data_IF_891896724948
#
_entry.id   IF_891896724948
#
_cell.length_a   1.000
_cell.length_b   1.000
_cell.length_c   1.000
_cell.angle_alpha   90.00
_cell.angle_beta   90.00
_cell.angle_gamma   90.00
#
_symmetry.space_group_name_H-M   'P 1'
#
loop_
_entity.id
_entity.type
_entity.pdbx_description
1 polymer ?
#
# COMPACT_ATOMS: atom_id res chain seq x y z
N UNK A 1 17.63 -3.85 10.45
CA UNK A 1 16.28 -5.06 10.10
C UNK A 1 16.44 -5.19 12.14
N UNK A 2 17.26 -5.95 12.45
CA UNK A 2 16.49 -6.54 13.87
C UNK A 2 15.84 -5.60 14.68
N UNK A 3 16.04 -4.00 14.79
CA UNK A 3 15.38 -3.32 15.33
C UNK A 3 13.60 -3.21 15.06
N UNK A 4 13.59 -3.30 14.03
CA UNK A 4 12.24 -3.00 13.64
C UNK A 4 11.59 -4.75 13.71
N UNK A 5 12.11 -5.62 13.49
CA UNK A 5 11.91 -6.84 13.66
C UNK A 5 11.59 -7.10 15.36
N UNK A 6 12.46 -6.83 16.04
CA UNK A 6 11.68 -6.47 18.11
C UNK A 6 10.43 -5.68 18.01
N UNK A 7 10.78 -4.23 17.22
CA UNK A 7 9.24 -3.59 17.40
C UNK A 7 7.94 -4.22 17.12
N UNK A 8 8.23 -4.60 15.72
CA UNK A 8 7.23 -5.44 15.17
C UNK A 8 6.40 -7.06 15.61
N UNK A 9 7.19 -7.76 16.99
CA UNK A 9 7.06 -9.01 16.95
C UNK A 9 7.62 -10.03 16.51
N UNK A 10 8.28 -9.77 15.24
CA UNK A 10 8.48 -10.41 14.26
C UNK A 10 9.29 -12.24 14.49
N UNK A 11 8.78 -13.18 14.44
CA UNK A 11 9.35 -14.51 14.98
C UNK A 11 10.16 -15.07 13.87
N UNK A 12 11.11 -15.97 14.22
CA UNK A 12 11.91 -16.59 13.33
C UNK A 12 10.89 -17.62 12.18
N UNK A 13 10.00 -17.91 13.03
CA UNK A 13 8.80 -18.92 12.28
C UNK A 13 7.58 -17.56 11.27
N UNK A 14 7.70 -16.24 11.41
CA UNK A 14 7.50 -15.81 10.35
C UNK A 14 8.26 -15.56 9.26
N UNK A 15 9.67 -15.42 9.19
CA UNK A 15 10.28 -15.13 8.47
C UNK A 15 10.39 -16.50 7.41
N UNK A 16 10.31 -17.92 8.19
CA UNK A 16 10.56 -19.07 7.52
C UNK A 16 9.10 -19.32 7.24
N UNK A 17 8.16 -18.69 7.30
CA UNK A 17 6.56 -18.79 6.59
C UNK A 17 6.43 -17.91 5.12
N UNK A 18 7.38 -16.99 5.45
CA UNK A 18 7.24 -15.55 4.38
C UNK A 18 7.98 -16.62 3.25
N UNK A 19 9.37 -17.06 3.39
CA UNK A 19 10.13 -17.38 2.72
C UNK A 19 9.38 -18.68 1.67
N UNK A 20 8.60 -19.76 2.41
CA UNK A 20 7.84 -20.84 2.33
C UNK A 20 6.64 -20.28 1.08
N UNK A 21 6.24 -19.53 1.56
CA UNK A 21 5.11 -18.56 0.67
C UNK A 21 5.51 -17.67 -0.27
N UNK A 22 6.48 -17.24 -0.45
CA UNK A 22 7.49 -16.94 -1.69
C UNK A 22 7.77 -17.63 -2.65
N UNK A 23 8.52 -19.04 -2.35
CA UNK A 23 8.82 -20.24 -2.84
C UNK A 23 7.72 -21.18 -3.54
N UNK A 24 6.58 -20.85 -2.87
CA UNK A 24 5.56 -21.80 -3.59
C UNK A 24 4.36 -20.78 -4.37
N UNK A 25 4.68 -19.83 -4.39
CA UNK A 25 3.93 -18.48 -5.07
C UNK A 25 3.78 -19.49 -6.54
N UNK A 26 2.20 -19.07 -6.59
CA UNK A 26 1.77 -19.66 -7.82
C UNK A 26 1.40 -18.44 -9.42
N UNK A 27 1.29 -18.69 -10.33
CA UNK A 27 0.51 -17.62 -11.19
C UNK A 27 -1.26 -17.60 -11.16
N UNK A 28 -1.60 -18.63 -10.20
CA UNK A 28 -3.13 -18.30 -10.00
C UNK A 28 -2.85 -17.01 -8.77
N UNK A 29 -2.17 -17.82 -7.58
CA UNK A 29 -1.92 -17.04 -6.72
C UNK A 29 -2.17 -14.78 -6.84
N UNK A 30 -1.16 -14.91 -7.55
CA UNK A 30 -1.36 -13.46 -8.52
C UNK A 30 -2.49 -12.46 -8.91
N UNK A 31 -2.63 -14.12 -9.47
CA UNK A 31 -4.65 -13.61 -9.97
C UNK A 31 -5.39 -12.91 -9.03
N UNK A 32 -5.49 -13.81 -7.97
CA UNK A 32 -6.44 -14.20 -6.99
C UNK A 32 -6.07 -12.65 -6.26
N UNK A 33 -4.93 -11.95 -6.25
CA UNK A 33 -4.63 -10.96 -5.41
C UNK A 33 -5.25 -9.20 -6.68
N UNK A 34 -5.96 -9.46 -7.46
CA UNK A 34 -7.09 -8.40 -8.07
C UNK A 34 -8.22 -8.12 -7.19
N UNK A 35 -8.44 -9.01 -6.77
CA UNK A 35 -9.81 -9.02 -5.96
C UNK A 35 -9.70 -7.73 -5.05
N UNK A 36 -8.67 -7.93 -3.96
CA UNK A 36 -8.63 -7.39 -2.98
C UNK A 36 -7.82 -5.51 -3.44
N UNK A 37 -7.01 -5.73 -4.41
CA UNK A 37 -6.81 -4.43 -5.43
C UNK A 37 -7.95 -3.74 -5.91
N UNK A 38 -8.45 -4.22 -6.52
CA UNK A 38 -10.04 -4.00 -6.64
C UNK A 38 -10.89 -3.06 -5.78
N UNK A 39 -11.14 -4.20 -4.51
CA UNK A 39 -11.66 -3.80 -3.38
C UNK A 39 -11.75 -2.44 -2.37
N UNK A 40 -9.72 -2.42 -2.54
CA UNK A 40 -8.97 -1.10 -2.00
C UNK A 40 -9.11 0.10 -2.86
N UNK A 41 -9.45 -0.46 -4.27
CA UNK A 41 -9.63 1.08 -5.43
C UNK A 41 -11.08 1.39 -5.44
N UNK A 42 -12.18 0.29 -4.88
CA UNK A 42 -13.49 0.98 -4.75
C UNK A 42 -13.91 1.90 -3.94
N UNK A 43 -13.21 1.98 -2.34
CA UNK A 43 -13.05 2.80 -1.54
C UNK A 43 -12.66 4.21 -2.42
N UNK A 44 -11.97 4.24 -3.08
CA UNK A 44 -11.58 5.45 -4.27
C UNK A 44 -10.71 7.00 -2.83
N UNK A 45 -10.19 6.34 -2.00
CA UNK A 45 -9.75 7.19 -1.29
C UNK A 45 -8.18 7.80 -2.28
N UNK A 46 -8.35 8.72 -2.94
CA UNK A 46 -6.95 9.05 -3.82
C UNK A 46 -6.84 10.50 -2.93
N UNK A 47 -5.10 10.26 -1.94
CA UNK A 47 -4.52 11.73 -1.62
C UNK A 47 -3.34 11.68 -2.83
N UNK A 48 -3.02 13.04 -3.46
CA UNK A 48 -2.03 13.42 -3.54
C UNK A 48 -1.52 15.09 -2.99
N UNK A 49 0.05 14.69 -2.58
CA UNK A 49 0.74 15.38 -2.23
C UNK A 49 1.62 15.99 -3.25
N UNK A 50 1.50 17.28 -3.48
CA UNK A 50 2.65 18.12 -4.49
C UNK A 50 2.61 19.29 -4.46
N UNK A 51 3.20 19.96 -5.19
CA UNK A 51 3.59 21.70 -4.86
C UNK A 51 2.09 22.34 -5.09
N UNK A 52 2.11 23.05 -4.49
CA UNK A 52 0.56 24.31 -4.17
C UNK A 52 -0.24 24.73 -5.48
N UNK A 53 0.79 25.46 -6.33
CA UNK A 53 0.41 25.93 -7.48
C UNK A 53 -0.08 25.09 -8.49
N UNK A 54 0.43 23.83 -8.67
CA UNK A 54 0.23 22.40 -9.17
C UNK A 54 -1.43 22.30 -9.25
N UNK A 55 -0.96 22.11 -7.60
CA UNK A 55 -2.58 21.57 -6.92
C UNK A 55 -3.67 22.80 -7.35
N UNK A 56 -3.37 24.22 -6.92
CA UNK A 56 -4.33 25.10 -7.15
C UNK A 56 -4.80 25.11 -8.82
N UNK A 57 -3.89 24.78 -9.71
CA UNK A 57 -4.68 24.73 -11.19
C UNK A 57 -5.35 23.73 -11.32
N UNK A 58 -5.11 22.39 -11.16
CA UNK A 58 -5.93 21.55 -11.06
C UNK A 58 -7.05 21.29 -9.46
N UNK A 59 -7.53 22.27 -8.98
CA UNK A 59 -8.65 21.97 -7.60
C UNK A 59 -9.78 21.41 -7.98
N UNK A 60 -10.50 21.08 -8.98
CA UNK A 60 -11.48 20.84 -9.79
C UNK A 60 -11.46 19.29 -9.60
N UNK A 61 -10.08 18.96 -9.98
CA UNK A 61 -10.31 17.12 -9.97
C UNK A 61 -9.89 16.60 -8.51
N UNK A 62 -9.99 17.90 -7.07
CA UNK A 62 -9.84 17.44 -5.90
C UNK A 62 -11.07 17.53 -5.01
N UNK A 63 -11.84 16.68 -4.55
CA UNK A 63 -12.89 16.59 -3.84
C UNK A 63 -12.53 17.89 -2.33
N UNK A 64 -10.94 17.77 -1.54
CA UNK A 64 -10.29 18.33 -0.93
C UNK A 64 -9.07 18.59 -1.05
N UNK A 65 -8.87 19.65 -0.58
CA UNK A 65 -7.67 20.25 -0.64
C UNK A 65 -6.84 20.70 0.99
N UNK A 66 -5.61 20.45 1.42
CA UNK A 66 -5.03 20.62 2.64
C UNK A 66 -4.12 20.79 2.37
N UNK A 67 -3.51 22.05 3.57
CA UNK A 67 -1.94 22.20 3.31
C UNK A 67 -1.42 21.22 3.72
N UNK A 68 -0.23 20.41 3.67
CA UNK A 68 0.68 20.25 4.41
C UNK A 68 2.03 21.02 5.00
N UNK A 69 1.98 21.38 6.14
CA UNK A 69 2.60 22.31 6.88
C UNK A 69 3.65 23.07 6.14
#
# INVERSE_FOLDING_TARGET
KAVADYICNVTQEDIQREKDELLSTTNQDIRNYAEIIKAGMHENYCCVVGNEGKIKENQTIFNKTSKLL
#
